data_IF_699519062158
#
_entry.id   IF_699519062158
#
_cell.length_a   1.000
_cell.length_b   1.000
_cell.length_c   1.000
_cell.angle_alpha   90.00
_cell.angle_beta   90.00
_cell.angle_gamma   90.00
#
_symmetry.space_group_name_H-M   'P 1'
#
loop_
_entity.id
_entity.type
_entity.pdbx_description
1 polymer ?
#
# COMPACT_ATOMS: atom_id res chain seq x y z
N UNK A 1 -7.63 -14.16 -8.08
CA UNK A 1 -5.90 -14.30 -8.31
C UNK A 1 -4.93 -14.64 -7.00
N UNK A 2 -4.30 -15.75 -7.29
CA UNK A 2 -3.99 -15.89 -5.65
C UNK A 2 -2.57 -14.84 -5.86
N UNK A 3 -2.46 -14.43 -5.03
CA UNK A 3 -0.88 -13.51 -4.59
C UNK A 3 0.20 -14.70 -4.53
N UNK A 4 1.32 -15.10 -5.26
CA UNK A 4 2.53 -15.53 -4.60
C UNK A 4 3.81 -14.77 -3.89
N UNK A 5 3.46 -15.10 -2.86
CA UNK A 5 4.57 -14.40 -2.18
C UNK A 5 6.07 -14.02 -2.46
N UNK A 6 6.60 -15.06 -3.49
CA UNK A 6 7.67 -14.92 -3.41
C UNK A 6 8.02 -13.60 -4.84
N UNK A 7 6.69 -13.34 -5.07
CA UNK A 7 6.68 -12.01 -6.15
C UNK A 7 5.66 -11.02 -5.77
N UNK A 8 6.31 -10.37 -4.90
CA UNK A 8 5.37 -9.34 -4.07
C UNK A 8 4.76 -8.00 -5.28
N UNK A 9 6.21 -7.72 -6.51
CA UNK A 9 6.06 -6.87 -6.81
C UNK A 9 5.16 -7.24 -8.76
N UNK A 10 4.76 -8.52 -8.92
CA UNK A 10 4.12 -8.86 -9.81
C UNK A 10 2.93 -8.41 -10.08
N UNK A 11 2.17 -7.87 -8.58
CA UNK A 11 0.96 -7.39 -8.94
C UNK A 11 1.10 -6.06 -7.79
N UNK A 12 -0.33 -5.01 -8.33
CA UNK A 12 -0.66 -4.08 -7.46
C UNK A 12 -1.21 -4.51 -5.95
N UNK A 13 -1.87 -6.11 -5.75
CA UNK A 13 -2.06 -6.19 -5.01
C UNK A 13 -0.82 -6.87 -3.97
N UNK A 14 -0.04 -7.50 -4.67
CA UNK A 14 1.54 -7.89 -3.65
C UNK A 14 2.25 -6.69 -3.24
N UNK A 15 2.24 -5.78 -4.35
CA UNK A 15 3.03 -4.54 -3.67
C UNK A 15 2.34 -3.97 -2.55
N UNK A 16 1.04 -3.81 -2.44
CA UNK A 16 -0.29 -2.88 -1.42
C UNK A 16 0.51 -3.62 -0.33
N UNK A 17 0.62 -5.25 -0.08
CA UNK A 17 0.79 -6.13 1.19
C UNK A 17 2.02 -6.09 1.61
N UNK A 18 3.06 -5.94 0.55
CA UNK A 18 4.23 -5.63 1.07
C UNK A 18 4.97 -4.33 1.64
N UNK A 19 4.36 -3.46 1.01
CA UNK A 19 4.67 -1.94 1.75
C UNK A 19 3.49 -2.14 3.09
N UNK A 20 2.46 -2.93 3.23
CA UNK A 20 2.16 -3.04 4.61
C UNK A 20 3.14 -3.61 5.43
N UNK A 21 3.50 -4.41 5.42
CA UNK A 21 4.64 -5.13 6.35
C UNK A 21 5.87 -4.34 6.53
N UNK A 22 6.12 -3.73 5.13
CA UNK A 22 7.13 -2.84 5.50
C UNK A 22 7.59 -1.72 6.46
N UNK A 23 5.76 -1.56 6.72
CA UNK A 23 5.84 -0.31 7.47
C UNK A 23 5.58 -0.82 8.89
N UNK A 24 5.17 -1.58 9.29
CA UNK A 24 4.91 -2.16 10.59
C UNK A 24 6.64 -2.45 10.87
N UNK A 25 7.72 -3.18 9.83
CA UNK A 25 8.81 -3.48 10.22
C UNK A 25 9.76 -2.38 10.60
N UNK A 26 9.48 -0.19 10.01
CA UNK A 26 9.24 0.54 10.04
C UNK A 26 9.32 0.76 11.58
N UNK A 27 7.84 0.59 11.58
CA UNK A 27 7.70 0.97 13.27
C UNK A 27 7.95 -0.24 14.88
N UNK A 28 8.63 -0.78 13.84
CA UNK A 28 9.26 -1.78 15.11
C UNK A 28 10.83 -1.46 15.64
N UNK A 29 11.42 -0.82 14.18
CA UNK A 29 12.96 -0.42 14.37
C UNK A 29 12.66 0.80 14.82
N UNK A 30 12.06 1.74 14.63
CA UNK A 30 11.64 3.01 15.34
C UNK A 30 11.39 2.82 17.03
N UNK A 31 10.85 2.41 17.32
CA UNK A 31 10.57 1.64 18.32
C UNK A 31 11.71 1.36 19.41
N UNK A 32 12.81 0.17 18.42
CA UNK A 32 13.97 0.07 19.16
C UNK A 32 15.07 1.24 19.44
N UNK A 33 15.11 1.91 18.25
CA UNK A 33 15.71 3.15 17.69
C UNK A 33 15.56 4.28 19.34
N UNK A 34 13.97 4.15 19.35
CA UNK A 34 13.42 4.80 20.14
C UNK A 34 14.13 4.32 21.89
N UNK A 35 14.22 3.38 22.12
CA UNK A 35 15.00 2.90 23.40
C UNK A 35 16.30 3.08 23.60
N UNK A 36 17.07 2.63 22.52
CA UNK A 36 18.55 3.15 21.95
C UNK A 36 18.75 4.84 22.38
N UNK A 37 17.90 5.29 22.04
CA UNK A 37 17.95 7.01 22.61
C UNK A 37 17.65 7.38 24.22
N UNK A 38 16.99 6.66 24.56
CA UNK A 38 17.27 6.33 26.34
C UNK A 38 18.05 5.81 26.79
N UNK A 39 18.56 5.16 26.70
CA UNK A 39 19.50 4.43 27.13
C UNK A 39 21.01 5.56 26.83
N UNK A 40 21.22 5.67 25.68
CA UNK A 40 22.39 6.24 25.41
C UNK A 40 22.08 7.83 25.95
N UNK A 41 20.97 8.87 26.53
CA UNK A 41 20.71 9.64 27.34
C UNK A 41 21.25 9.47 29.32
N UNK A 42 20.88 8.00 29.63
CA UNK A 42 21.38 7.63 30.70
C UNK A 42 22.90 7.57 30.85
N UNK A 43 23.26 6.88 29.45
CA UNK A 43 24.99 6.83 29.52
C UNK A 43 25.62 8.46 29.54
N UNK A 44 24.83 9.11 29.08
CA UNK A 44 25.43 10.56 28.71
C UNK A 44 26.29 10.43 27.76
N UNK A 45 25.69 9.68 26.53
CA UNK A 45 26.88 9.14 25.90
C UNK A 45 26.17 10.52 24.49
N UNK A 46 26.08 11.74 24.60
CA UNK A 46 25.26 12.99 23.99
C UNK A 46 25.51 12.62 22.32
N UNK A 47 27.12 11.86 21.60
CA UNK A 47 27.46 12.28 20.43
C UNK A 47 26.25 10.72 19.66
N UNK A 48 26.13 9.82 20.66
CA UNK A 48 25.67 8.12 20.46
C UNK A 48 24.12 9.10 19.38
N UNK A 49 23.43 9.58 21.12
CA UNK A 49 22.16 10.08 20.86
C UNK A 49 22.23 11.00 19.75
N UNK A 50 22.78 11.93 19.50
CA UNK A 50 22.58 13.07 18.34
C UNK A 50 22.27 11.91 17.11
N UNK A 51 23.21 11.23 17.01
CA UNK A 51 23.62 10.36 15.76
C UNK A 51 22.17 9.08 15.52
N UNK A 52 21.32 8.23 16.58
CA UNK A 52 20.08 7.90 16.85
C UNK A 52 18.97 8.89 16.69
N UNK A 53 18.97 10.16 17.17
CA UNK A 53 18.16 11.53 16.95
C UNK A 53 17.97 11.35 15.30
N UNK A 54 18.83 11.66 14.64
CA UNK A 54 18.86 11.30 13.32
C UNK A 54 18.19 10.25 12.56
N UNK A 55 19.15 9.11 13.18
CA UNK A 55 18.21 7.43 12.74
C UNK A 55 17.01 7.97 12.68
N UNK A 56 15.85 7.63 13.80
CA UNK A 56 14.63 7.87 14.09
C UNK A 56 14.05 8.92 13.48
N UNK A 57 14.58 10.25 13.28
CA UNK A 57 14.15 11.05 12.08
C UNK A 57 14.16 10.39 10.48
N UNK A 58 14.73 9.82 10.15
CA UNK A 58 15.14 9.45 8.77
C UNK A 58 14.03 7.83 8.69
N UNK A 59 13.71 7.61 9.79
CA UNK A 59 12.58 6.23 10.16
C UNK A 59 11.71 6.79 9.58
N UNK A 60 10.95 7.68 10.84
CA UNK A 60 10.15 8.24 10.65
C UNK A 60 9.73 8.91 8.98
N UNK A 61 10.21 10.03 8.18
CA UNK A 61 10.29 9.79 6.90
C UNK A 61 10.04 9.02 5.97
N UNK A 62 10.66 7.75 5.98
CA UNK A 62 10.93 5.96 5.21
C UNK A 62 9.41 6.10 5.78
N UNK A 63 8.88 5.83 7.12
CA UNK A 63 7.27 5.65 7.27
C UNK A 63 5.99 6.14 6.79
N UNK A 64 6.53 7.68 7.10
CA UNK A 64 5.26 8.93 6.04
C UNK A 64 5.40 8.41 4.54
N UNK A 65 6.40 8.16 3.97
CA UNK A 65 6.79 7.68 2.56
C UNK A 65 5.76 6.27 2.28
N UNK A 66 6.37 5.65 3.02
CA UNK A 66 5.45 4.51 3.20
C UNK A 66 4.21 3.75 3.18
N UNK A 67 3.55 5.03 4.01
CA UNK A 67 2.26 5.16 4.22
C UNK A 67 1.43 5.90 3.12
N UNK A 68 2.30 6.97 2.47
CA UNK A 68 1.52 7.20 1.32
C UNK A 68 1.50 6.94 0.20
N UNK A 69 2.61 5.95 -0.14
CA UNK A 69 2.80 4.91 -1.02
C UNK A 69 1.38 3.17 -0.68
N UNK A 70 1.83 3.14 0.05
CA UNK A 70 0.18 2.41 0.48
C UNK A 70 -0.99 2.77 0.43
N UNK A 71 -1.53 3.96 0.33
CA UNK A 71 -2.40 4.53 0.08
C UNK A 71 -2.78 4.38 -1.10
N UNK A 72 -1.66 5.17 -2.33
CA UNK A 72 -1.79 5.02 -3.58
C UNK A 72 -2.05 3.69 -4.42
N UNK A 73 -1.50 2.78 -3.73
CA UNK A 73 -1.73 1.47 -3.77
C UNK A 73 -3.01 1.15 -3.86
N UNK A 74 -3.10 1.43 -2.21
CA UNK A 74 -5.11 0.94 -2.39
C UNK A 74 -6.06 1.66 -3.54
N UNK A 75 -5.66 3.27 -3.83
CA UNK A 75 -6.70 4.01 -4.75
C UNK A 75 -6.31 3.48 -6.14
N UNK A 76 -4.94 2.90 -6.41
CA UNK A 76 -5.29 1.55 -7.65
C UNK A 76 -5.61 0.16 -7.57
N UNK A 77 -5.97 -0.29 -6.52
CA UNK A 77 -6.54 -1.30 -6.66
C UNK A 77 -8.04 -1.30 -6.51
N UNK A 78 -8.61 -0.34 -6.02
CA UNK A 78 -9.97 0.25 -6.39
C UNK A 78 -10.22 1.06 -7.39
N UNK A 79 -9.41 1.23 -8.53
CA UNK A 79 -10.29 1.98 -9.12
C UNK A 79 -9.92 0.95 -10.76
N UNK A 80 -8.88 -0.32 -10.34
CA UNK A 80 -8.81 -1.52 -11.50
C UNK A 80 -9.86 -2.21 -10.91
N UNK A 81 -10.52 -2.39 -9.66
CA UNK A 81 -11.92 -3.03 -9.42
C UNK A 81 -12.89 -2.53 -9.94
N UNK A 82 -13.12 -1.45 -10.22
CA UNK A 82 -14.19 -0.39 -11.12
C UNK A 82 -14.39 -0.25 -11.92
N UNK A 83 -13.13 -0.70 -13.21
CA UNK A 83 -13.14 -0.43 -14.18
C UNK A 83 -13.33 -1.61 -14.93
N UNK A 84 -12.94 -2.85 -13.99
CA UNK A 84 -12.90 -4.08 -14.46
C UNK A 84 -14.79 -4.63 -14.34
N UNK A 85 -15.01 -4.01 -12.88
CA UNK A 85 -16.79 -4.69 -12.95
C UNK A 85 -17.51 -3.51 -14.29
N UNK A 86 -17.59 -2.59 -14.52
CA UNK A 86 -18.13 -1.72 -15.53
C UNK A 86 -17.42 -2.95 -17.02
N UNK A 87 -16.29 -3.34 -17.13
CA UNK A 87 -16.42 -4.31 -18.33
C UNK A 87 -17.75 -5.33 -18.32
N UNK A 88 -17.65 -6.34 -17.21
CA UNK A 88 -18.77 -7.21 -16.71
C UNK A 88 -19.84 -7.03 -16.42
N UNK A 89 -20.65 -5.64 -16.52
CA UNK A 89 -21.44 -4.74 -16.99
C UNK A 89 -22.12 -5.29 -18.29
N UNK A 90 -23.49 -6.03 -18.69
CA UNK A 90 -23.70 -6.40 -20.15
C UNK A 90 -23.94 -4.61 -20.60
N UNK A 91 -23.19 -4.51 -21.90
CA UNK A 91 -23.69 -3.45 -22.32
C UNK A 91 -25.06 -3.67 -22.55
N UNK A 92 -26.17 -3.42 -22.33
CA UNK A 92 -27.72 -3.48 -22.47
C UNK A 92 -27.52 -2.85 -23.28
N UNK A 93 -27.16 -2.89 -25.26
CA UNK A 93 -27.64 -1.92 -26.00
C UNK A 93 -28.91 -1.66 -26.10
N UNK A 94 -29.67 -0.84 -25.59
CA UNK A 94 -31.06 -0.30 -26.01
C UNK A 94 -31.56 -0.67 -27.66
N UNK A 95 -31.08 -0.91 -27.90
CA UNK A 95 -31.18 -1.42 -29.89
C UNK A 95 -31.37 -2.83 -29.81
N UNK A 96 -31.34 -4.00 -29.23
CA UNK A 96 -31.55 -5.06 -29.41
C UNK A 96 -32.84 -5.76 -28.62
N UNK A 97 -33.22 -5.17 -27.95
CA UNK A 97 -34.66 -5.12 -27.10
C UNK A 97 -35.71 -5.55 -28.40
N UNK A 98 -35.58 -4.33 -29.01
CA UNK A 98 -36.66 -3.32 -30.28
C UNK A 98 -37.01 -4.20 -31.49
N UNK A 99 -35.53 -5.06 -31.71
CA UNK A 99 -35.45 -5.66 -32.87
C UNK A 99 -36.32 -6.90 -32.79
N UNK A 100 -36.24 -7.49 -31.63
CA UNK A 100 -36.60 -9.21 -31.25
C UNK A 100 -38.35 -8.62 -31.44
N UNK A 101 -39.05 -7.87 -30.98
CA UNK A 101 -40.36 -7.34 -31.24
C UNK A 101 -40.81 -7.06 -32.24
N UNK A 102 -40.00 -6.71 -33.53
CA UNK A 102 -40.73 -6.47 -34.53
C UNK A 102 -40.74 -7.67 -36.09
N UNK A 103 -40.00 -8.68 -35.18
CA UNK A 103 -39.84 -10.11 -36.55
C UNK A 103 -41.03 -10.76 -36.48
N UNK A 104 -42.12 -10.94 -36.40
CA UNK A 104 -43.11 -12.07 -36.63
C UNK A 104 -43.99 -11.53 -37.18
N UNK A 105 -43.67 -11.27 -38.82
CA UNK A 105 -44.89 -11.36 -39.97
C UNK A 105 -44.20 -12.04 -41.18
#
# INVERSE_FOLDING_TARGET
>A
MMVDPDTPFDSIEGSYEYVALLAEALGEARREVETEIALAGEEQAERRKQALLLVSYNLAKLENHITASRRILNDLRSLRRLLLDERKLPREHPGQAARAAAGEI
#
